data_IF_259043635027
#
_entry.id   IF_259043635027
#
_cell.length_a   1.000
_cell.length_b   1.000
_cell.length_c   1.000
_cell.angle_alpha   90.00
_cell.angle_beta   90.00
_cell.angle_gamma   90.00
#
_symmetry.space_group_name_H-M   'P 1'
#
loop_
_entity.id
_entity.type
_entity.pdbx_description
1 polymer ?
#
# COMPACT_ATOMS: atom_id res chain seq x y z
N UNK A 1 13.34 35.53 7.51
CA UNK A 1 12.75 34.56 6.17
C UNK A 1 12.00 33.09 7.27
N UNK A 2 10.68 32.82 7.68
CA UNK A 2 10.40 31.85 8.34
C UNK A 2 10.10 31.08 7.35
N UNK A 3 10.54 30.13 7.36
CA UNK A 3 10.23 28.34 6.55
C UNK A 3 8.84 27.76 7.04
N UNK A 4 7.77 28.22 6.40
CA UNK A 4 6.66 27.98 6.69
C UNK A 4 7.02 26.34 6.34
N UNK A 5 7.50 25.17 7.48
CA UNK A 5 7.61 23.98 7.03
C UNK A 5 5.41 23.92 6.87
N UNK A 6 5.23 23.66 5.65
CA UNK A 6 3.99 23.00 5.09
C UNK A 6 3.22 21.49 5.52
N UNK A 7 2.79 21.72 6.78
CA UNK A 7 2.39 20.53 7.07
C UNK A 7 0.84 20.64 6.17
N UNK A 8 0.50 19.31 5.58
CA UNK A 8 -0.67 19.31 5.05
C UNK A 8 -1.43 19.92 6.04
N UNK A 9 -2.98 20.60 5.81
CA UNK A 9 -3.73 20.17 6.86
C UNK A 9 -4.81 18.94 7.08
N UNK A 10 -5.58 18.86 7.75
CA UNK A 10 -6.04 17.57 8.79
C UNK A 10 -6.82 17.15 7.66
N UNK A 11 -7.40 17.63 6.31
CA UNK A 11 -8.81 17.06 5.63
C UNK A 11 -8.23 16.28 4.24
N UNK A 12 -6.87 15.62 4.44
CA UNK A 12 -6.62 15.19 3.16
C UNK A 12 -7.19 13.62 3.01
N UNK A 13 -7.89 12.90 4.12
CA UNK A 13 -8.18 11.49 3.64
C UNK A 13 -9.70 11.40 3.14
N UNK A 14 -10.36 12.96 3.61
CA UNK A 14 -12.00 13.45 3.29
C UNK A 14 -11.88 14.04 1.83
N UNK A 15 -10.48 14.49 1.09
CA UNK A 15 -10.93 15.39 -0.28
C UNK A 15 -11.74 14.66 -1.22
N UNK A 16 -12.93 15.10 -1.88
CA UNK A 16 -13.48 15.03 -2.48
C UNK A 16 -13.09 14.52 -3.96
N UNK A 17 -12.05 14.16 -4.08
CA UNK A 17 -10.74 13.65 -5.00
C UNK A 17 -9.75 12.49 -4.70
N UNK A 18 -9.86 11.94 -3.71
CA UNK A 18 -9.54 10.70 -3.20
C UNK A 18 -10.43 9.17 -4.12
N UNK A 19 -9.26 9.19 -4.60
CA UNK A 19 -9.70 8.37 -5.60
C UNK A 19 -9.54 6.57 -5.44
N UNK A 20 -10.02 6.88 -3.76
CA UNK A 20 -10.56 5.51 -2.92
C UNK A 20 -11.96 5.49 -3.07
N UNK A 21 -12.78 4.94 -3.79
CA UNK A 21 -13.92 4.15 -3.75
C UNK A 21 -14.14 3.36 -2.61
N UNK A 22 -14.08 4.24 -1.54
CA UNK A 22 -14.86 3.62 -0.07
C UNK A 22 -16.29 2.81 -0.13
N UNK A 23 -16.70 1.77 0.07
CA UNK A 23 -17.81 1.66 0.66
C UNK A 23 -17.96 0.73 1.66
N UNK A 24 -18.97 0.08 1.73
CA UNK A 24 -19.43 -0.35 3.67
C UNK A 24 -18.40 -1.84 3.41
N UNK A 25 -18.74 -2.74 1.64
CA UNK A 25 -18.35 -3.62 1.40
C UNK A 25 -16.64 -3.64 1.99
N UNK A 26 -15.95 -3.07 1.67
CA UNK A 26 -14.18 -3.04 1.61
C UNK A 26 -14.10 -1.72 2.52
N UNK A 27 -14.80 -1.25 3.53
CA UNK A 27 -14.10 -1.08 4.83
C UNK A 27 -13.11 -1.61 5.00
N UNK A 28 -13.10 -2.98 5.78
CA UNK A 28 -13.03 -4.03 6.40
C UNK A 28 -11.25 -4.38 5.70
N UNK A 29 -11.23 -4.19 4.52
CA UNK A 29 -10.39 -4.74 3.72
C UNK A 29 -9.35 -3.47 3.58
N UNK A 30 -9.91 -1.94 3.44
CA UNK A 30 -9.01 -1.22 3.61
C UNK A 30 -8.29 -1.02 5.15
N UNK A 31 -9.37 -1.24 6.10
CA UNK A 31 -8.93 -1.16 7.37
C UNK A 31 -7.32 -2.14 7.80
N UNK A 32 -7.85 -3.57 7.50
CA UNK A 32 -7.06 -4.20 7.39
C UNK A 32 -5.26 -3.94 6.94
N UNK A 33 -5.86 -3.16 5.77
CA UNK A 33 -4.18 -3.15 4.66
C UNK A 33 -3.76 -1.94 5.35
N UNK A 34 -4.43 -0.91 5.77
CA UNK A 34 -3.68 0.60 6.77
C UNK A 34 -2.96 -0.28 8.13
N UNK A 35 -3.59 -0.98 8.63
CA UNK A 35 -3.14 -1.64 9.73
C UNK A 35 -1.89 -2.60 9.42
N UNK A 36 -1.98 -3.16 8.25
CA UNK A 36 -0.57 -4.45 7.79
C UNK A 36 0.40 -3.43 7.42
N UNK A 37 -0.09 -2.44 6.48
CA UNK A 37 1.28 -1.43 6.41
C UNK A 37 1.97 -0.52 7.58
N UNK A 38 0.86 -0.47 8.52
CA UNK A 38 1.56 0.03 10.23
C UNK A 38 2.36 -0.87 10.65
N UNK A 39 2.46 -2.46 10.67
CA UNK A 39 2.66 -3.29 11.50
C UNK A 39 4.20 -3.61 10.81
N UNK A 40 3.91 -3.35 9.22
CA UNK A 40 5.51 -3.60 8.46
C UNK A 40 6.46 -2.68 8.46
N UNK A 41 5.59 -1.29 8.69
CA UNK A 41 6.61 0.00 9.30
C UNK A 41 7.22 0.09 10.93
N UNK A 42 6.93 -0.37 11.24
CA UNK A 42 7.31 -0.73 12.74
C UNK A 42 8.20 -2.28 12.82
N UNK A 43 8.12 -2.94 11.73
CA UNK A 43 8.81 -4.41 11.61
C UNK A 43 8.07 -5.15 12.87
N UNK A 44 6.30 -4.90 12.75
CA UNK A 44 6.14 -5.87 14.03
C UNK A 44 5.41 -7.09 13.01
N UNK A 45 6.48 -8.43 13.15
CA UNK A 45 6.03 -9.87 12.28
C UNK A 45 5.02 -10.02 12.48
N UNK A 46 4.78 -10.39 14.15
CA UNK A 46 3.39 -10.46 15.38
C UNK A 46 2.33 -10.05 14.58
N UNK A 47 2.05 -9.01 14.69
CA UNK A 47 0.79 -7.80 13.89
C UNK A 47 0.75 -8.40 12.16
N UNK A 48 1.95 -8.31 11.04
CA UNK A 48 1.45 -8.24 10.44
C UNK A 48 1.07 -10.07 9.75
N UNK A 49 1.77 -11.20 10.51
CA UNK A 49 1.18 -12.35 10.49
C UNK A 49 -0.68 -12.35 10.99
N UNK A 50 -0.80 -11.71 12.19
CA UNK A 50 -1.94 -11.74 12.54
C UNK A 50 -3.05 -11.41 11.49
N UNK A 51 -2.67 -9.97 11.15
CA UNK A 51 -3.97 -9.89 9.57
C UNK A 51 -3.57 -10.79 8.28
N UNK A 52 -2.42 -11.27 8.16
CA UNK A 52 -2.74 -11.97 7.02
C UNK A 52 -3.30 -13.20 7.47
N UNK A 53 -3.40 -13.58 8.45
CA UNK A 53 -4.39 -15.00 9.38
C UNK A 53 -6.24 -14.49 9.05
N UNK A 54 -6.10 -13.30 9.56
CA UNK A 54 -7.57 -12.74 9.09
C UNK A 54 -8.04 -12.90 8.04
N UNK A 55 -6.97 -12.26 7.26
CA UNK A 55 -7.79 -12.31 5.67
C UNK A 55 -7.98 -13.33 4.94
N UNK A 56 -7.11 -14.74 5.30
CA UNK A 56 -7.41 -16.18 5.19
C UNK A 56 -8.80 -16.40 5.79
N UNK A 57 -8.75 -16.36 6.93
CA UNK A 57 -9.71 -16.98 7.56
C UNK A 57 -11.17 -16.01 7.26
N UNK A 58 -11.30 -15.37 6.57
CA UNK A 58 -12.06 -14.22 5.80
C UNK A 58 -12.80 -14.52 4.46
N UNK A 59 -11.25 -15.76 3.32
CA UNK A 59 -11.70 -15.16 2.30
C UNK A 59 -11.38 -14.53 0.99
N UNK A 60 -10.58 -13.22 1.87
CA UNK A 60 -10.73 -12.15 0.76
C UNK A 60 -8.95 -11.39 0.65
N UNK A 61 -8.67 -12.68 0.49
CA UNK A 61 -7.04 -12.19 -0.14
C UNK A 61 -6.78 -11.26 -1.14
N UNK A 62 -7.58 -11.24 -2.11
CA UNK A 62 -8.08 -10.55 -3.51
C UNK A 62 -8.33 -9.43 -3.16
N UNK A 63 -9.04 -8.97 -2.00
CA UNK A 63 -9.95 -7.87 -1.57
C UNK A 63 -8.67 -7.07 -0.69
N UNK A 64 -8.42 -7.89 0.00
CA UNK A 64 -6.83 -7.34 0.87
C UNK A 64 -5.90 -6.87 0.09
N UNK A 65 -5.47 -7.61 -0.72
CA UNK A 65 -4.07 -6.73 -2.02
C UNK A 65 -4.64 -6.09 -2.29
N UNK A 66 -5.95 -5.66 -2.95
CA UNK A 66 -6.55 -4.65 -3.46
C UNK A 66 -6.52 -3.45 -2.83
N UNK A 67 -6.69 -3.59 -1.83
CA UNK A 67 -6.59 -2.09 -0.59
C UNK A 67 -5.41 -2.16 -0.28
N UNK A 68 -4.33 -2.65 -0.25
CA UNK A 68 -3.27 -2.18 -0.36
C UNK A 68 -2.72 -1.21 -1.02
N UNK A 69 -3.26 -1.70 -2.29
CA UNK A 69 -3.11 -0.46 -3.43
C UNK A 69 -3.85 0.45 -3.41
N UNK A 70 -5.05 0.26 -3.24
CA UNK A 70 -5.22 1.44 -3.02
C UNK A 70 -5.41 2.13 -1.72
N UNK A 71 -4.74 2.01 -1.02
CA UNK A 71 -4.54 2.50 0.21
C UNK A 71 -3.32 3.31 0.01
N UNK A 72 -1.93 2.82 -0.89
CA UNK A 72 -0.98 3.42 -1.58
C UNK A 72 -1.21 4.34 -2.65
N UNK A 73 -2.18 4.16 -3.31
CA UNK A 73 -2.52 5.55 -4.51
C UNK A 73 -3.46 6.56 -3.82
N UNK A 74 -3.46 6.44 -2.62
CA UNK A 74 -4.33 7.25 -1.40
C UNK A 74 -3.41 7.86 -1.14
N UNK A 75 -2.38 7.52 -0.62
CA UNK A 75 -1.11 7.81 0.19
C UNK A 75 -0.23 8.61 -0.54
N UNK A 76 0.14 7.88 -2.02
CA UNK A 76 1.30 8.28 -2.71
C UNK A 76 1.29 10.16 -2.88
N UNK A 77 0.07 10.43 -3.19
CA UNK A 77 0.02 11.80 -4.14
C UNK A 77 -0.27 12.85 -3.30
N UNK A 78 -0.26 12.73 -1.65
CA UNK A 78 -0.03 13.06 -0.62
C UNK A 78 1.37 13.11 -0.27
N UNK A 79 1.74 12.42 -0.45
CA UNK A 79 3.61 12.80 0.46
C UNK A 79 4.50 12.96 -0.91
N UNK A 80 4.08 12.63 -1.92
CA UNK A 80 5.38 12.80 -3.35
C UNK A 80 5.12 13.85 -4.11
N UNK A 81 5.93 14.72 -4.94
CA UNK A 81 5.40 15.28 -5.55
C UNK A 81 5.23 14.72 -7.18
N UNK A 82 4.81 15.41 -8.12
CA UNK A 82 4.66 14.52 -9.23
C UNK A 82 5.73 14.08 -9.67
N UNK A 83 6.75 14.73 -9.86
CA UNK A 83 8.03 14.69 -9.89
C UNK A 83 8.76 13.32 -9.38
N UNK A 84 8.69 12.79 -8.22
CA UNK A 84 8.92 11.88 -7.09
C UNK A 84 8.06 11.05 -7.49
N UNK A 85 6.87 10.96 -8.01
CA UNK A 85 6.00 9.71 -8.23
C UNK A 85 6.39 9.15 -9.81
N UNK A 86 7.07 10.13 -10.69
CA UNK A 86 7.72 9.99 -11.82
C UNK A 86 8.78 8.59 -11.64
N UNK A 87 9.77 9.62 -10.46
CA UNK A 87 10.88 8.43 -10.32
C UNK A 87 10.80 7.11 -9.48
N UNK A 88 9.58 7.13 -8.58
CA UNK A 88 9.16 6.09 -7.83
C UNK A 88 9.28 5.09 -8.81
N UNK A 89 7.86 5.63 -10.23
CA UNK A 89 7.71 4.77 -11.26
C UNK A 89 8.35 4.22 -12.14
N UNK A 90 9.69 5.13 -12.46
CA UNK A 90 10.84 4.41 -12.85
C UNK A 90 11.77 3.04 -12.53
N UNK A 91 11.75 3.54 -11.02
CA UNK A 91 12.61 2.62 -9.83
C UNK A 91 11.30 1.34 -10.12
N UNK A 92 10.05 1.42 -9.95
CA UNK A 92 9.51 0.06 -9.96
C UNK A 92 9.84 -0.35 -11.56
N UNK A 93 10.06 0.01 -12.64
CA UNK A 93 9.84 -0.16 -13.99
C UNK A 93 11.56 -1.12 -13.81
N UNK A 94 12.60 -0.18 -13.48
CA UNK A 94 13.73 -1.01 -13.46
C UNK A 94 13.95 -2.37 -12.56
N UNK A 95 13.12 -2.37 -11.45
CA UNK A 95 13.23 -3.58 -10.68
C UNK A 95 12.50 -4.77 -11.35
N UNK A 96 11.12 -4.41 -11.69
CA UNK A 96 10.56 -5.51 -12.67
C UNK A 96 11.07 -6.16 -13.80
N UNK A 97 11.76 -5.10 -14.50
CA UNK A 97 12.50 -5.48 -15.61
C UNK A 97 13.95 -6.06 -15.05
N UNK A 98 14.30 -5.86 -14.13
CA UNK A 98 15.68 -6.21 -13.72
C UNK A 98 16.70 -5.59 -14.19
N UNK A 99 16.88 -4.48 -14.57
CA UNK A 99 17.53 -3.70 -14.99
C UNK A 99 18.11 -2.63 -14.11
N UNK A 100 17.73 -2.31 -12.45
CA UNK A 100 18.40 -2.15 -11.03
C UNK A 100 19.14 -1.97 -10.83
N UNK A 101 20.34 -1.32 -10.62
CA UNK A 101 22.13 -1.64 -10.52
C UNK A 101 22.36 -2.09 -9.07
N UNK A 102 21.46 -2.84 -8.56
CA UNK A 102 21.62 -2.59 -6.92
C UNK A 102 20.94 -4.49 -6.80
N UNK A 103 21.18 -5.53 -6.18
CA UNK A 103 20.88 -6.65 -5.90
C UNK A 103 19.42 -6.58 -5.09
N UNK A 104 18.75 -6.93 -5.27
CA UNK A 104 17.01 -7.02 -4.68
C UNK A 104 16.48 -8.83 -4.69
N UNK A 105 15.97 -9.16 -3.30
CA UNK A 105 15.41 -10.60 -3.53
C UNK A 105 14.33 -10.58 -4.81
N UNK A 106 13.86 -11.69 -5.09
CA UNK A 106 13.17 -12.53 -6.15
C UNK A 106 12.10 -11.71 -5.90
N UNK A 107 11.42 -12.32 -4.55
CA UNK A 107 9.90 -11.65 -4.20
C UNK A 107 9.43 -9.73 -4.44
N UNK A 108 10.86 -9.29 -4.25
CA UNK A 108 10.43 -7.47 -4.71
C UNK A 108 10.84 -7.11 -6.34
N UNK A 109 11.19 -8.02 -7.54
CA UNK A 109 11.21 -8.11 -8.86
C UNK A 109 9.55 -8.38 -8.87
N UNK A 110 8.96 -9.88 -8.21
CA UNK A 110 7.70 -10.16 -8.48
C UNK A 110 6.65 -9.20 -8.39
N UNK A 111 6.73 -8.97 -7.28
CA UNK A 111 6.27 -7.38 -6.24
C UNK A 111 6.17 -6.01 -7.55
N UNK A 112 7.49 -5.49 -8.21
CA UNK A 112 6.82 -5.32 -8.89
C UNK A 112 6.68 -5.11 -10.42
N UNK A 113 6.61 -6.13 -10.90
CA UNK A 113 6.19 -6.91 -11.82
C UNK A 113 4.52 -6.74 -11.70
N UNK A 114 3.99 -7.20 -10.48
CA UNK A 114 2.54 -6.90 -10.02
C UNK A 114 2.23 -5.78 -9.82
N UNK A 115 2.99 -4.57 -9.23
CA UNK A 115 2.90 -3.27 -9.66
C UNK A 115 2.60 -2.34 -11.07
N UNK A 116 3.18 -2.80 -11.76
CA UNK A 116 3.28 -2.52 -13.11
C UNK A 116 1.74 -3.22 -13.68
N UNK A 117 1.59 -3.93 -13.53
CA UNK A 117 0.30 -4.96 -14.08
C UNK A 117 -0.69 -4.13 -13.57
N UNK A 118 -1.15 -3.96 -11.88
CA UNK A 118 -1.50 -3.12 -11.05
C UNK A 118 -2.16 -1.74 -12.13
N UNK A 119 -1.18 -0.77 -12.18
CA UNK A 119 -0.77 0.23 -13.24
C UNK A 119 -1.56 0.22 -14.36
N UNK A 120 -0.64 -0.53 -14.95
CA UNK A 120 -1.49 -0.95 -16.50
C UNK A 120 -3.37 -1.34 -16.42
N UNK A 121 -3.59 -1.81 -15.23
CA UNK A 121 -5.27 -2.66 -15.22
C UNK A 121 -5.00 -3.74 -15.85
N UNK A 122 -3.76 -4.56 -15.81
CA UNK A 122 -4.13 -5.73 -16.08
C UNK A 122 -3.97 -6.92 -15.34
N UNK A 123 -5.13 -7.52 -15.10
CA UNK A 123 -5.83 -7.85 -13.83
C UNK A 123 -5.18 -9.45 -14.01
N UNK A 124 -5.43 -10.24 -15.39
CA UNK A 124 -4.60 -11.27 -15.90
C UNK A 124 -3.24 -11.34 -16.31
N UNK A 125 -2.33 -10.59 -15.78
CA UNK A 125 -1.32 -10.55 -15.63
C UNK A 125 -1.11 -10.53 -13.94
N UNK A 126 -1.57 -9.55 -13.22
CA UNK A 126 -1.25 -9.90 -11.93
C UNK A 126 -1.89 -11.14 -11.28
N UNK A 127 -3.28 -12.01 -11.96
CA UNK A 127 -3.07 -13.18 -11.28
C UNK A 127 -2.19 -14.59 -11.94
N UNK A 128 -1.45 -14.03 -12.85
CA UNK A 128 -0.66 -14.82 -13.65
C UNK A 128 0.74 -14.79 -12.58
N UNK A 129 1.19 -13.32 -11.79
CA UNK A 129 2.17 -13.23 -11.34
C UNK A 129 2.28 -13.87 -9.82
N UNK A 130 0.57 -13.90 -8.96
CA UNK A 130 0.41 -14.44 -8.37
C UNK A 130 0.65 -15.70 -8.06
N UNK A 131 0.43 -16.56 -9.04
CA UNK A 131 0.35 -17.68 -8.99
C UNK A 131 2.10 -18.26 -9.80
N UNK A 132 2.28 -17.76 -9.45
CA UNK A 132 4.22 -18.06 -9.91
C UNK A 132 4.62 -19.05 -8.55
N UNK A 133 4.21 -18.82 -7.62
CA UNK A 133 4.02 -19.38 -6.15
C UNK A 133 3.20 -19.86 -5.50
N UNK A 134 2.87 -21.00 -4.54
CA UNK A 134 1.95 -21.67 -4.23
C UNK A 134 1.98 -20.67 -2.71
N UNK A 135 2.77 -19.99 -2.27
CA UNK A 135 2.70 -19.04 -1.24
C UNK A 135 2.47 -17.74 -1.68
N UNK A 136 2.04 -16.51 -1.76
CA UNK A 136 1.65 -15.68 -2.07
C UNK A 136 2.44 -14.97 -1.32
N UNK A 137 2.04 -14.94 0.19
CA UNK A 137 2.77 -13.98 1.50
C UNK A 137 3.70 -13.29 1.21
N UNK A 138 5.14 -13.68 0.50
CA UNK A 138 6.04 -12.99 0.09
C UNK A 138 5.98 -12.14 -0.95
N UNK A 139 5.21 -12.49 -2.04
CA UNK A 139 4.93 -11.34 -2.95
C UNK A 139 4.01 -10.24 -2.50
N UNK A 140 3.14 -10.43 -1.65
CA UNK A 140 2.43 -8.76 -0.21
C UNK A 140 3.43 -8.36 0.23
N UNK A 141 4.49 -8.99 1.06
CA UNK A 141 5.38 -8.43 1.79
C UNK A 141 5.98 -7.74 1.15
N UNK A 142 6.45 -8.10 -0.30
CA UNK A 142 7.81 -8.15 -1.50
C UNK A 142 6.72 -6.21 -1.94
N UNK A 143 5.28 -6.20 -2.37
CA UNK A 143 4.98 -5.15 -2.55
C UNK A 143 5.65 -4.02 -1.40
N UNK A 144 5.01 -4.24 -0.30
CA UNK A 144 5.57 -3.48 1.02
C UNK A 144 6.97 -2.82 1.13
N UNK A 145 7.46 -3.71 0.73
CA UNK A 145 8.99 -3.64 0.67
C UNK A 145 9.46 -2.73 -0.60
N UNK A 146 8.80 -2.78 -1.71
CA UNK A 146 9.27 -1.98 -2.84
C UNK A 146 8.47 -0.53 -2.30
N UNK A 147 7.33 -0.13 -1.46
CA UNK A 147 7.02 0.80 -1.34
C UNK A 147 7.82 1.70 -0.16
N UNK A 148 8.48 0.65 0.61
CA UNK A 148 8.90 1.09 1.87
C UNK A 148 10.19 2.06 1.23
N UNK A 149 11.10 1.07 0.25
CA UNK A 149 12.17 2.09 -0.48
C UNK A 149 11.70 2.81 -1.32
N UNK A 150 10.77 3.17 -2.56
CA UNK A 150 10.29 4.47 -3.31
C UNK A 150 9.76 5.37 -2.35
N UNK A 151 9.00 4.91 -0.65
CA UNK A 151 7.88 6.14 -0.08
C UNK A 151 8.57 5.93 1.46
N UNK A 152 10.15 6.17 1.45
CA UNK A 152 10.41 5.92 3.28
C UNK A 152 9.91 7.20 4.03
N UNK A 153 9.31 8.36 3.24
CA UNK A 153 8.12 8.94 4.43
C UNK A 153 6.98 8.25 5.22
N UNK A 154 6.68 7.06 4.75
CA UNK A 154 5.90 6.31 5.14
C UNK A 154 6.40 5.75 6.44
N UNK A 155 7.29 5.88 7.09
CA UNK A 155 8.12 5.26 8.48
C UNK A 155 8.35 6.42 9.16
N UNK A 156 8.17 7.72 9.05
CA UNK A 156 8.34 8.78 9.43
C UNK A 156 6.91 8.98 10.24
N UNK A 157 7.27 9.55 11.61
CA UNK A 157 5.52 9.86 12.69
C UNK A 157 4.93 10.71 11.95
N UNK A 158 4.81 11.62 10.61
CA UNK A 158 4.00 12.20 9.47
C UNK A 158 3.57 11.30 8.40
N UNK A 159 4.28 10.37 8.20
CA UNK A 159 3.38 9.24 7.39
C UNK A 159 2.76 8.10 8.07
N UNK A 160 3.05 7.59 9.59
CA UNK A 160 2.48 6.97 10.21
C UNK A 160 1.13 7.83 10.78
N UNK A 161 0.93 9.01 11.19
CA UNK A 161 -0.06 9.67 11.24
C UNK A 161 -0.82 9.90 9.46
N UNK A 162 -0.66 10.08 9.01
CA UNK A 162 -2.01 9.90 8.14
C UNK A 162 -2.58 8.62 7.99
N UNK A 163 -1.33 7.39 7.99
CA UNK A 163 -2.29 5.76 8.03
C UNK A 163 -3.08 6.16 9.02
N UNK A 164 -2.63 6.60 10.53
CA UNK A 164 -3.62 6.09 11.61
C UNK A 164 -5.08 6.99 11.02
N UNK A 165 -4.66 8.24 10.69
CA UNK A 165 -5.99 8.75 10.37
C UNK A 165 -7.15 8.38 9.47
N UNK A 166 -6.57 7.72 8.37
CA UNK A 166 -7.27 6.61 7.44
C UNK A 166 -8.17 5.56 8.39
N UNK A 167 -7.31 4.52 8.87
CA UNK A 167 -7.78 3.67 9.58
C UNK A 167 -8.92 4.43 10.53
N UNK A 168 -8.63 5.11 11.26
CA UNK A 168 -9.46 5.56 12.26
C UNK A 168 -10.97 6.22 11.51
N UNK A 169 -10.98 6.75 10.34
CA UNK A 169 -12.11 7.23 9.37
C UNK A 169 -12.88 5.95 9.04
N UNK A 170 -12.10 4.77 8.97
CA UNK A 170 -12.78 3.37 8.29
C UNK A 170 -13.56 2.85 9.58
N UNK A 171 -12.68 2.76 10.74
CA UNK A 171 -13.63 2.28 11.70
C UNK A 171 -14.52 2.88 12.38
N UNK A 172 -14.63 4.20 12.09
CA UNK A 172 -15.50 5.06 12.28
C UNK A 172 -17.39 4.70 11.17
N UNK A 173 -16.96 4.28 10.14
CA UNK A 173 -17.68 3.75 9.13
C UNK A 173 -18.12 2.48 9.68
N UNK A 174 -17.50 1.51 9.61
CA UNK A 174 -17.62 0.14 10.27
C UNK A 174 -18.87 0.64 11.39
N UNK A 175 -18.36 1.27 12.71
CA UNK A 175 -19.77 1.13 13.49
C UNK A 175 -20.82 2.27 13.52
N UNK A 176 -20.95 2.58 12.25
CA UNK A 176 -22.53 3.23 11.67
C UNK A 176 -22.89 2.46 10.98
N UNK A 177 -22.71 1.31 10.86
CA UNK A 177 -23.45 0.33 9.88
C UNK A 177 -23.64 -0.63 11.15
N UNK A 178 -23.90 -1.10 12.05
CA UNK A 178 -24.04 -2.22 12.99
C UNK A 178 -25.57 -1.02 13.81
#
# INVERSE_FOLDING_TARGET
MKRKVIFPPADYWTRKDTTMNFTRDNAGDLRRAGVFIKHHAAHDRDGMNAILTETVEAHRETEFITAILDTFDTIVPQLVTPAGQRGMAELVLAMGNGTHHIPIPDNWHRAARFLLAYGDGDNKLMTRIMHETDDVSPTIVGILDVYTVVLPMLHTPFGISAIDRGINTLVSLEAEAD
#
